data_IF_144282478054
#
_entry.id   IF_144282478054
#
_cell.length_a   1.000
_cell.length_b   1.000
_cell.length_c   1.000
_cell.angle_alpha   90.00
_cell.angle_beta   90.00
_cell.angle_gamma   90.00
#
_symmetry.space_group_name_H-M   'P 1'
#
loop_
_entity.id
_entity.type
_entity.pdbx_description
1 polymer ?
#
# COMPACT_ATOMS: atom_id res chain seq x y z
N UNK A 1 -24.41 53.74 -19.90
CA UNK A 1 -23.59 53.18 -19.50
C UNK A 1 -23.36 52.13 -18.19
N UNK A 2 -24.09 51.10 -18.70
CA UNK A 2 -24.00 49.69 -17.89
C UNK A 2 -23.02 48.59 -17.60
N UNK A 3 -22.02 49.30 -16.55
CA UNK A 3 -21.32 48.76 -16.04
C UNK A 3 -21.48 46.87 -15.65
N UNK A 4 -20.57 46.18 -16.47
CA UNK A 4 -21.29 44.72 -15.82
C UNK A 4 -20.11 44.26 -15.47
N UNK A 5 -20.19 43.52 -14.03
CA UNK A 5 -19.88 43.42 -12.92
C UNK A 5 -19.70 41.76 -13.49
N UNK A 6 -18.20 41.42 -13.81
CA UNK A 6 -18.00 39.91 -13.97
C UNK A 6 -17.61 39.41 -12.51
N UNK A 7 -18.61 38.07 -12.06
CA UNK A 7 -18.35 37.53 -10.76
C UNK A 7 -17.64 36.63 -11.64
N UNK A 8 -15.89 36.80 -10.79
CA UNK A 8 -15.18 35.31 -11.08
C UNK A 8 -15.49 34.39 -10.34
N UNK A 9 -15.94 33.25 -10.82
CA UNK A 9 -16.48 32.04 -9.48
C UNK A 9 -15.04 31.46 -9.23
N UNK A 10 -15.05 31.39 -8.36
CA UNK A 10 -13.66 30.82 -7.47
C UNK A 10 -13.77 29.46 -7.60
N UNK A 11 -13.93 28.62 -8.27
CA UNK A 11 -14.07 27.09 -7.77
C UNK A 11 -13.19 26.54 -6.74
N UNK A 12 -13.35 26.06 -5.77
CA UNK A 12 -13.26 25.86 -4.50
C UNK A 12 -12.61 24.70 -4.46
N UNK A 13 -11.61 24.37 -5.10
CA UNK A 13 -10.41 22.92 -5.20
C UNK A 13 -10.84 22.36 -3.89
N UNK A 14 -11.54 21.25 -3.14
CA UNK A 14 -11.66 20.70 -2.47
C UNK A 14 -10.94 19.62 -2.84
N UNK A 15 -8.93 19.37 -2.18
CA UNK A 15 -8.29 17.75 -2.39
C UNK A 15 -9.20 16.85 -1.36
N UNK A 16 -9.96 16.14 -2.34
CA UNK A 16 -10.26 14.64 -2.04
C UNK A 16 -8.94 14.05 -1.41
N UNK A 17 -9.30 14.23 0.20
CA UNK A 17 -8.10 13.27 0.79
C UNK A 17 -8.37 11.65 0.55
N UNK A 18 -7.39 11.04 -0.28
CA UNK A 18 -7.14 9.95 -0.57
C UNK A 18 -6.92 9.31 0.80
N UNK A 19 -7.33 7.90 1.28
CA UNK A 19 -7.26 7.73 2.36
C UNK A 19 -5.94 6.64 2.31
N UNK A 20 -4.97 7.11 2.74
CA UNK A 20 -3.67 6.87 3.14
C UNK A 20 -3.52 5.72 4.18
N UNK A 21 -3.20 4.51 3.56
CA UNK A 21 -3.02 3.89 5.05
C UNK A 21 -1.67 4.10 5.63
N UNK A 22 -1.17 3.78 6.72
CA UNK A 22 -0.77 4.40 8.24
C UNK A 22 0.31 3.27 8.18
N UNK A 23 1.64 3.62 8.70
CA UNK A 23 2.97 2.86 9.51
C UNK A 23 3.53 3.63 10.26
N UNK A 24 4.41 3.24 11.44
CA UNK A 24 4.86 4.00 12.26
C UNK A 24 6.45 2.80 12.95
N UNK A 25 7.45 3.72 12.46
CA UNK A 25 8.99 2.56 12.18
C UNK A 25 9.92 3.42 13.06
N UNK A 26 10.83 2.67 13.41
CA UNK A 26 12.22 3.10 13.62
C UNK A 26 13.28 3.98 13.06
N UNK A 27 13.91 4.86 13.02
CA UNK A 27 14.82 5.59 12.09
C UNK A 27 15.94 4.63 12.08
N UNK A 28 16.36 4.42 10.28
CA UNK A 28 17.30 3.59 10.09
C UNK A 28 16.92 2.14 10.34
N UNK A 29 15.80 1.69 10.64
CA UNK A 29 15.62 -0.01 10.93
C UNK A 29 14.88 -0.39 9.64
N UNK A 30 15.33 -0.99 8.79
CA UNK A 30 14.26 -1.95 7.74
C UNK A 30 12.91 -3.01 8.27
N UNK A 31 11.79 -2.00 8.40
CA UNK A 31 10.87 -2.48 8.99
C UNK A 31 9.83 -3.09 8.25
N UNK A 32 9.07 -4.19 8.40
CA UNK A 32 8.14 -4.80 7.55
C UNK A 32 6.59 -3.82 7.81
N UNK A 33 5.83 -3.27 6.27
CA UNK A 33 5.11 -2.39 6.57
C UNK A 33 3.69 -3.49 6.29
N UNK A 34 3.61 -4.03 5.38
CA UNK A 34 2.80 -4.69 5.11
C UNK A 34 3.00 -6.51 4.31
N UNK A 35 2.22 -6.94 3.85
CA UNK A 35 2.38 -8.37 3.09
C UNK A 35 0.91 -8.38 2.23
N UNK A 36 1.11 -9.23 1.00
CA UNK A 36 0.35 -9.57 0.28
C UNK A 36 0.39 -10.54 -0.25
N UNK A 37 -1.07 -11.77 -0.01
CA UNK A 37 -0.85 -12.86 -0.59
C UNK A 37 -2.20 -12.91 -1.31
N UNK A 38 -1.93 -14.36 -2.58
CA UNK A 38 -3.07 -14.00 -3.09
C UNK A 38 -2.92 -15.86 -3.41
N UNK A 39 -4.06 -16.37 -3.63
CA UNK A 39 -4.37 -17.51 -3.72
C UNK A 39 -6.01 -18.31 -4.16
N UNK A 40 -5.96 -19.04 -4.30
CA UNK A 40 -7.16 -19.88 -4.84
C UNK A 40 -8.14 -20.67 -3.68
N UNK A 41 -9.35 -21.29 -4.23
CA UNK A 41 -10.31 -21.75 -3.11
C UNK A 41 -9.85 -23.42 -2.47
N UNK A 42 -8.27 -23.62 -3.39
CA UNK A 42 -7.58 -24.67 -2.79
C UNK A 42 -6.37 -24.64 -2.29
N UNK A 43 -6.25 -23.04 -1.64
CA UNK A 43 -4.95 -22.46 -1.21
C UNK A 43 -3.54 -22.75 -2.07
N UNK A 44 -3.58 -22.77 -3.10
CA UNK A 44 -2.68 -22.95 -4.05
C UNK A 44 -2.32 -20.94 -4.39
N UNK A 45 -1.10 -20.80 -3.91
CA UNK A 45 -0.34 -19.22 -3.76
C UNK A 45 -0.53 -19.00 -5.35
N UNK A 46 -0.97 -17.55 -5.98
CA UNK A 46 -0.96 -17.02 -6.93
C UNK A 46 -0.21 -16.02 -7.31
N UNK A 47 0.90 -15.70 -8.12
CA UNK A 47 1.75 -14.41 -8.01
C UNK A 47 1.32 -13.12 -7.96
N UNK A 48 1.79 -12.20 -7.34
CA UNK A 48 1.27 -11.12 -6.25
C UNK A 48 3.05 -10.02 -7.36
N UNK A 49 2.64 -9.25 -8.04
CA UNK A 49 3.36 -8.46 -8.68
C UNK A 49 3.17 -7.04 -8.15
N UNK A 50 4.36 -6.49 -7.46
CA UNK A 50 4.30 -5.19 -6.42
C UNK A 50 5.33 -4.24 -7.43
N UNK A 51 4.65 -2.76 -7.78
CA UNK A 51 5.25 -1.87 -8.66
C UNK A 51 5.04 -0.67 -7.70
N UNK A 52 6.76 0.25 -7.60
CA UNK A 52 6.76 1.61 -6.81
C UNK A 52 6.25 2.35 -7.77
N UNK A 53 5.06 2.99 -7.63
CA UNK A 53 4.74 4.14 -8.08
C UNK A 53 5.36 5.31 -7.96
N UNK A 54 5.48 5.94 -6.82
CA UNK A 54 6.32 6.46 -5.84
C UNK A 54 7.15 6.34 -5.02
N UNK A 55 8.41 6.39 -4.80
CA UNK A 55 9.33 6.09 -4.07
C UNK A 55 9.10 7.45 -2.48
N UNK A 56 9.65 6.75 -1.77
CA UNK A 56 9.63 7.80 -0.43
C UNK A 56 10.99 8.98 -0.50
N UNK A 57 10.95 9.80 0.15
CA UNK A 57 11.71 10.80 -0.57
C UNK A 57 13.41 10.99 0.72
N UNK A 58 12.49 10.40 1.95
CA UNK A 58 13.33 9.63 2.56
C UNK A 58 14.28 8.43 3.86
N UNK A 59 13.84 7.80 2.66
CA UNK A 59 14.01 5.79 2.45
C UNK A 59 13.98 5.26 1.67
N UNK A 60 14.03 4.09 1.82
CA UNK A 60 13.78 2.94 0.57
C UNK A 60 12.90 2.02 0.44
N UNK A 61 12.23 1.83 -0.14
CA UNK A 61 11.29 0.60 -0.44
C UNK A 61 11.44 -0.89 -0.98
N UNK A 62 11.77 -2.11 -0.41
CA UNK A 62 11.67 -2.45 -0.91
C UNK A 62 11.30 -4.35 -0.64
N UNK A 63 11.21 -5.04 -1.66
CA UNK A 63 10.15 -5.98 -1.42
C UNK A 63 10.58 -7.62 -1.55
N UNK A 64 10.16 -8.68 -0.45
CA UNK A 64 10.50 -9.87 -0.85
C UNK A 64 9.58 -11.05 -0.74
N UNK A 65 9.54 -12.37 -1.52
CA UNK A 65 8.78 -13.18 -1.63
C UNK A 65 9.55 -14.00 -0.26
N UNK A 66 8.18 -14.40 0.42
CA UNK A 66 8.40 -15.07 1.48
C UNK A 66 7.14 -16.07 2.00
N UNK A 67 7.30 -17.27 2.58
CA UNK A 67 5.91 -17.34 3.13
C UNK A 67 5.32 -16.50 4.09
N UNK A 68 4.15 -16.60 3.92
CA UNK A 68 3.66 -15.98 4.84
C UNK A 68 1.97 -16.53 5.82
N UNK A 69 1.70 -16.76 7.18
CA UNK A 69 0.58 -17.04 7.46
C UNK A 69 -0.41 -16.41 7.02
N UNK A 70 -1.86 -17.21 6.54
CA UNK A 70 -3.14 -16.61 6.12
C UNK A 70 -3.80 -15.96 7.53
N UNK A 71 -4.04 -15.43 7.51
CA UNK A 71 -4.60 -14.45 8.87
C UNK A 71 -6.15 -14.85 8.87
N UNK A 72 -6.95 -14.63 9.84
CA UNK A 72 -7.87 -14.79 10.15
C UNK A 72 -8.89 -13.22 9.22
N UNK A 73 -8.42 -12.40 9.07
CA UNK A 73 -9.12 -11.37 8.84
C UNK A 73 -7.52 -10.74 8.05
N UNK A 74 -7.54 -9.91 7.03
CA UNK A 74 -6.95 -8.64 6.20
C UNK A 74 -6.28 -7.42 7.23
N UNK A 75 -5.35 -6.84 7.05
CA UNK A 75 -5.01 -5.63 7.79
C UNK A 75 -6.19 -5.04 7.96
N UNK A 76 -7.08 -4.86 6.91
CA UNK A 76 -8.66 -3.94 6.83
C UNK A 76 -9.64 -4.70 7.21
N UNK A 77 -9.34 -5.78 7.90
CA UNK A 77 -10.57 -6.65 8.64
C UNK A 77 -11.40 -7.26 7.72
N UNK A 78 -11.12 -7.61 6.18
CA UNK A 78 -11.39 -8.39 5.81
C UNK A 78 -11.44 -10.21 5.89
N UNK A 79 -12.36 -10.81 6.28
CA UNK A 79 -12.40 -12.45 6.32
C UNK A 79 -11.89 -12.89 5.27
N UNK A 80 -10.47 -13.76 5.27
CA UNK A 80 -10.40 -14.30 4.88
C UNK A 80 -10.65 -16.35 4.80
N UNK A 81 -10.35 -16.73 3.10
CA UNK A 81 -11.09 -17.87 3.17
C UNK A 81 -10.87 -18.92 4.54
N UNK A 82 -11.69 -19.18 5.21
CA UNK A 82 -11.50 -20.52 6.17
C UNK A 82 -10.19 -21.57 6.23
N UNK A 83 -10.89 -22.30 5.14
CA UNK A 83 -9.47 -23.70 4.90
C UNK A 83 -8.35 -23.24 5.34
N UNK A 84 -8.06 -21.90 4.40
CA UNK A 84 -6.52 -21.33 4.19
C UNK A 84 -6.01 -20.75 5.43
N UNK A 85 -7.00 -19.89 6.20
CA UNK A 85 -6.57 -19.38 7.67
C UNK A 85 -5.14 -20.22 8.17
N UNK A 86 -4.33 -20.06 8.42
CA UNK A 86 -3.13 -20.60 9.21
C UNK A 86 -2.62 -21.39 8.48
N UNK A 87 -2.74 -21.36 7.20
CA UNK A 87 -1.81 -22.03 6.18
C UNK A 87 -0.67 -20.60 5.82
N UNK A 88 0.81 -21.04 5.77
CA UNK A 88 1.77 -20.94 5.43
C UNK A 88 1.74 -20.70 3.75
N UNK A 89 1.97 -19.48 3.17
CA UNK A 89 1.58 -19.76 1.83
C UNK A 89 2.65 -18.29 1.27
N UNK A 90 2.80 -18.78 0.01
CA UNK A 90 4.13 -17.57 -0.64
C UNK A 90 3.44 -16.53 -1.37
N UNK A 91 3.93 -15.05 -0.35
CA UNK A 91 3.17 -14.16 -0.72
C UNK A 91 4.48 -12.93 -0.71
N UNK A 92 4.41 -11.44 -1.45
CA UNK A 92 4.98 -10.16 -1.32
C UNK A 92 5.11 -9.32 0.08
N UNK A 93 5.82 -9.25 1.20
CA UNK A 93 6.34 -8.55 1.68
C UNK A 93 7.06 -7.21 1.23
N UNK A 94 6.51 -5.94 1.74
CA UNK A 94 6.86 -4.68 1.63
C UNK A 94 7.58 -3.82 2.99
N UNK A 95 8.93 -3.74 2.80
CA UNK A 95 9.83 -3.38 3.82
C UNK A 95 9.76 -1.52 3.35
N UNK A 96 9.90 -1.03 4.60
CA UNK A 96 10.83 0.66 4.75
C UNK A 96 11.70 0.56 5.26
N UNK A 97 12.74 1.21 5.10
CA UNK A 97 14.03 1.60 5.79
C UNK A 97 14.23 3.05 5.43
N UNK A 98 14.07 3.95 6.64
CA UNK A 98 14.37 5.31 6.43
C UNK A 98 15.80 5.52 6.01
N UNK A 99 16.38 6.83 5.73
CA UNK A 99 17.83 6.94 5.99
C UNK A 99 18.31 7.03 7.43
N UNK A 100 19.09 6.87 7.73
CA UNK A 100 19.83 6.92 9.08
C UNK A 100 19.87 8.42 9.58
N UNK A 101 19.37 8.45 10.59
CA UNK A 101 18.82 10.12 11.63
C UNK A 101 17.54 10.76 10.83
N UNK A 102 17.21 10.22 9.70
CA UNK A 102 15.87 10.78 9.49
C UNK A 102 14.49 10.44 10.66
N UNK A 103 13.92 11.52 11.29
CA UNK A 103 13.02 11.23 11.96
C UNK A 103 11.95 12.29 11.16
N UNK A 104 10.63 12.11 11.35
CA UNK A 104 9.29 12.63 10.55
C UNK A 104 8.27 11.87 10.04
N UNK A 105 7.54 12.40 8.91
CA UNK A 105 6.60 11.99 8.41
C UNK A 105 7.35 11.72 6.98
N UNK A 106 7.01 10.44 5.86
CA UNK A 106 7.76 10.25 4.83
C UNK A 106 6.49 9.26 4.04
N UNK A 107 6.38 9.26 2.80
CA UNK A 107 5.41 8.70 2.01
C UNK A 107 5.99 7.76 0.61
N UNK A 108 4.87 6.56 0.18
CA UNK A 108 5.36 6.00 -0.90
C UNK A 108 3.90 5.37 -1.21
N UNK A 109 3.68 5.22 -2.81
CA UNK A 109 2.70 4.58 -3.63
C UNK A 109 2.92 3.40 -4.13
N UNK A 110 2.46 2.09 -4.31
CA UNK A 110 2.39 1.37 -4.81
C UNK A 110 1.35 0.52 -5.58
N UNK A 111 1.51 -0.13 -6.66
CA UNK A 111 0.71 -1.03 -7.19
C UNK A 111 0.73 -2.48 -6.88
N UNK A 112 -0.30 -2.93 -6.47
CA UNK A 112 -0.68 -4.59 -6.31
C UNK A 112 -1.50 -5.52 -7.14
N UNK A 113 -0.30 -5.95 -8.29
CA UNK A 113 -0.92 -6.55 -9.43
C UNK A 113 -0.75 -7.76 -9.21
N UNK A 114 -2.15 -8.62 -10.25
CA UNK A 114 -2.13 -10.01 -10.89
C UNK A 114 -1.80 -9.81 -11.90
N UNK A 115 -0.07 -10.44 -12.52
CA UNK A 115 0.33 -10.52 -13.71
C UNK A 115 0.33 -11.29 -14.48
N UNK A 116 -1.14 -11.89 -14.46
CA UNK A 116 -1.91 -12.88 -15.63
C UNK A 116 -2.94 -12.03 -16.19
N UNK A 117 -3.70 -11.33 -15.30
CA UNK A 117 -5.07 -10.52 -15.33
C UNK A 117 -4.77 -8.57 -15.41
N UNK A 118 -4.77 -8.11 -16.40
CA UNK A 118 -4.81 -6.38 -16.28
C UNK A 118 -5.82 -6.07 -15.98
N UNK A 119 -7.28 -6.80 -15.99
CA UNK A 119 -8.37 -6.40 -15.29
C UNK A 119 -8.88 -6.85 -13.65
N UNK A 120 -7.96 -7.43 -13.13
CA UNK A 120 -8.52 -8.40 -11.75
C UNK A 120 -8.68 -7.31 -11.10
N UNK A 121 -9.84 -6.99 -10.01
CA UNK A 121 -10.15 -6.48 -9.10
C UNK A 121 -8.75 -6.41 -7.97
N UNK A 122 -8.32 -7.31 -7.80
CA UNK A 122 -6.80 -7.55 -6.98
C UNK A 122 -5.61 -6.31 -7.99
N UNK A 123 -5.94 -5.78 -8.56
CA UNK A 123 -5.16 -4.63 -9.26
C UNK A 123 -5.53 -3.19 -8.90
N UNK A 124 -4.84 -2.92 -7.71
CA UNK A 124 -5.02 -1.50 -6.73
C UNK A 124 -3.66 -0.89 -6.55
N UNK A 125 -4.24 0.47 -6.72
CA UNK A 125 -2.66 1.32 -6.18
C UNK A 125 -3.11 1.63 -4.58
N UNK A 126 -2.14 1.55 -3.98
CA UNK A 126 -2.25 1.49 -2.25
C UNK A 126 -0.75 2.64 -2.28
N UNK A 127 -1.56 4.02 -1.06
CA UNK A 127 -0.62 4.72 -0.52
C UNK A 127 -0.27 4.05 0.84
N UNK A 128 0.94 4.73 1.30
CA UNK A 128 1.37 4.69 2.76
C UNK A 128 1.73 5.80 3.08
N UNK A 129 1.03 6.01 4.64
CA UNK A 129 2.15 7.85 5.41
C UNK A 129 2.78 7.03 6.04
N UNK A 130 4.09 6.78 6.33
CA UNK A 130 5.55 6.14 7.38
C UNK A 130 5.73 7.54 8.77
N UNK A 131 5.34 7.57 9.52
CA UNK A 131 6.18 8.12 10.71
C UNK A 131 7.18 7.58 11.29
N UNK A 132 8.56 8.53 11.18
CA UNK A 132 9.71 7.51 11.35
C UNK A 132 9.82 8.74 12.97
N UNK A 133 10.59 7.41 13.77
CA UNK A 133 10.66 7.93 15.51
C UNK A 133 12.23 8.38 15.17
#
# INVERSE_FOLDING_TARGET
>A
MRKMILYAAVGVFTPTLACADTATVESGVKSEITSHTRYDSRCQPSPVTIKITAAPANGTVTTETKGIVVPAQSDRGIPQQAPCVGKRLDGVVIYYQSNPGFVGQDSFRYQRLNPRDAGDPFNVEISYTVTVN
#
